data_IF_222293642329
#
_entry.id   IF_222293642329
#
_cell.length_a   1.000
_cell.length_b   1.000
_cell.length_c   1.000
_cell.angle_alpha   90.00
_cell.angle_beta   90.00
_cell.angle_gamma   90.00
#
_symmetry.space_group_name_H-M   'P 1'
#
loop_
_entity.id
_entity.type
_entity.pdbx_description
1 polymer ?
#
# COMPACT_ATOMS: atom_id res chain seq x y z
N UNK A 1 33.74 -24.03 -0.37
CA UNK A 1 33.32 -22.12 -0.04
C UNK A 1 31.84 -23.06 0.17
N UNK A 2 30.98 -22.93 1.27
CA UNK A 2 29.75 -23.04 1.04
C UNK A 2 28.42 -22.39 0.49
N UNK A 3 27.66 -23.12 -0.67
CA UNK A 3 27.06 -22.54 -1.08
C UNK A 3 25.41 -22.69 -1.09
N UNK A 4 24.78 -21.15 -0.61
CA UNK A 4 23.57 -21.24 -0.36
C UNK A 4 22.67 -20.53 -1.26
N UNK A 5 21.34 -21.42 -1.16
CA UNK A 5 20.42 -20.80 -2.21
C UNK A 5 19.30 -20.05 -1.58
N UNK A 6 19.10 -19.17 -1.57
CA UNK A 6 18.03 -18.51 -1.10
C UNK A 6 17.29 -18.01 -2.18
N UNK A 7 15.74 -18.11 -1.52
CA UNK A 7 14.39 -18.14 -2.14
C UNK A 7 13.66 -16.99 -1.90
N UNK A 8 13.51 -15.66 -2.85
CA UNK A 8 12.66 -14.79 -2.16
C UNK A 8 11.21 -15.08 -2.78
N UNK A 9 10.52 -14.99 -2.05
CA UNK A 9 8.62 -15.18 -2.61
C UNK A 9 8.33 -13.30 -2.45
N UNK A 10 7.94 -13.30 -3.38
CA UNK A 10 7.75 -11.39 -3.20
C UNK A 10 6.35 -11.25 -3.65
N UNK A 11 5.39 -10.69 -2.64
CA UNK A 11 4.28 -10.06 -3.04
C UNK A 11 4.02 -9.26 -4.49
N UNK A 12 3.15 -9.34 -5.43
CA UNK A 12 3.30 -8.28 -6.11
C UNK A 12 3.07 -6.85 -6.11
N UNK A 13 3.60 -5.97 -7.12
CA UNK A 13 3.78 -5.07 -6.77
C UNK A 13 4.71 -4.11 -6.27
N UNK A 14 4.44 -3.31 -5.62
CA UNK A 14 5.88 -2.70 -4.25
C UNK A 14 6.69 -3.90 -3.87
N UNK A 15 6.55 -4.53 -2.74
CA UNK A 15 7.41 -5.78 -2.94
C UNK A 15 8.53 -6.13 -3.50
N UNK A 16 7.37 -6.68 -4.70
CA UNK A 16 8.33 -7.27 -6.24
C UNK A 16 8.97 -6.07 -7.00
N UNK A 17 8.90 -4.80 -6.83
CA UNK A 17 9.63 -3.68 -7.20
C UNK A 17 10.83 -3.03 -6.93
N UNK A 18 10.60 -3.05 -5.07
CA UNK A 18 11.71 -2.90 -4.31
C UNK A 18 12.67 -3.88 -4.56
N UNK A 19 12.19 -5.32 -3.98
CA UNK A 19 12.94 -5.98 -4.22
C UNK A 19 13.90 -6.72 -5.15
N UNK A 20 13.57 -6.20 -6.27
CA UNK A 20 14.17 -6.02 -7.80
C UNK A 20 15.11 -5.09 -7.97
N UNK A 21 14.86 -4.05 -6.92
CA UNK A 21 16.14 -3.42 -7.29
C UNK A 21 17.44 -2.99 -6.07
N UNK A 22 17.54 -4.39 -5.42
CA UNK A 22 18.68 -4.66 -4.72
C UNK A 22 19.10 -5.96 -5.02
N UNK A 23 18.21 -6.61 -5.50
CA UNK A 23 18.30 -8.23 -4.91
C UNK A 23 19.90 -8.28 -5.84
N UNK A 24 20.40 -7.99 -6.76
CA UNK A 24 22.08 -8.12 -7.36
C UNK A 24 22.90 -7.79 -6.27
N UNK A 25 22.87 -6.86 -5.59
CA UNK A 25 23.94 -6.68 -4.51
C UNK A 25 23.92 -7.31 -2.76
N UNK A 26 22.57 -8.21 -3.27
CA UNK A 26 22.60 -8.88 -1.88
C UNK A 26 23.88 -10.28 -1.61
N UNK A 27 24.35 -10.42 -2.67
CA UNK A 27 24.79 -11.75 -2.51
C UNK A 27 26.32 -11.07 -1.85
N UNK A 28 27.09 -9.57 -2.63
CA UNK A 28 27.93 -9.20 -1.92
C UNK A 28 27.55 -8.64 -1.09
N UNK A 29 26.84 -8.32 -0.49
CA UNK A 29 26.70 -7.45 1.07
C UNK A 29 26.45 -8.68 1.76
N UNK A 30 26.34 -9.66 1.64
CA UNK A 30 25.93 -10.90 2.76
C UNK A 30 27.42 -11.61 2.58
N UNK A 31 27.97 -11.60 1.82
CA UNK A 31 29.36 -12.27 1.56
C UNK A 31 30.55 -11.42 2.33
N UNK A 32 30.08 -10.06 2.21
CA UNK A 32 31.01 -9.16 3.12
C UNK A 32 30.64 -9.20 4.82
N UNK A 33 29.90 -10.13 5.06
CA UNK A 33 29.43 -9.96 6.70
C UNK A 33 29.53 -11.77 7.37
N UNK A 34 29.51 -12.33 6.30
CA UNK A 34 29.92 -13.94 6.04
C UNK A 34 31.01 -14.31 5.27
N UNK A 35 32.01 -14.61 5.88
CA UNK A 35 33.17 -14.80 5.37
C UNK A 35 33.17 -16.38 4.82
N UNK A 36 33.47 -16.90 3.83
CA UNK A 36 33.45 -18.44 3.23
C UNK A 36 32.33 -18.81 3.12
N UNK A 37 31.30 -17.96 2.63
CA UNK A 37 29.89 -18.82 1.84
C UNK A 37 29.50 -17.63 0.62
N UNK A 38 29.02 -18.24 -0.54
CA UNK A 38 28.77 -17.81 -1.56
C UNK A 38 26.86 -17.42 -1.49
N UNK A 39 26.02 -17.09 -1.74
CA UNK A 39 24.78 -16.43 -1.87
C UNK A 39 24.19 -16.35 -3.01
N UNK A 40 23.37 -17.35 -3.17
CA UNK A 40 23.11 -17.20 -4.91
C UNK A 40 20.57 -17.20 -4.45
N UNK A 41 20.51 -16.19 -5.04
CA UNK A 41 19.10 -15.72 -4.97
C UNK A 41 18.11 -16.20 -5.65
N UNK A 42 16.87 -16.91 -5.84
CA UNK A 42 16.25 -16.72 -6.94
C UNK A 42 14.89 -16.08 -6.40
N UNK A 43 14.16 -14.84 -6.96
CA UNK A 43 12.89 -14.58 -6.76
C UNK A 43 12.18 -14.57 -7.52
N UNK A 44 10.61 -14.62 -6.90
CA UNK A 44 9.09 -15.21 -7.35
C UNK A 44 8.40 -14.18 -6.75
N UNK A 45 7.48 -13.51 -7.88
CA UNK A 45 6.88 -12.86 -7.82
C UNK A 45 4.97 -13.62 -7.39
N UNK A 46 4.41 -13.94 -6.15
CA UNK A 46 3.22 -14.70 -6.48
C UNK A 46 2.36 -13.87 -5.44
N UNK A 47 1.38 -14.19 -5.49
CA UNK A 47 -0.10 -13.91 -5.27
C UNK A 47 -0.48 -14.07 -3.92
N UNK A 48 -0.14 -15.86 -3.65
CA UNK A 48 -0.89 -16.09 -2.14
C UNK A 48 0.29 -15.70 -1.25
N UNK A 49 1.51 -14.72 -1.50
CA UNK A 49 1.86 -14.36 -0.32
C UNK A 49 1.41 -12.76 0.36
N UNK A 50 0.72 -12.40 -0.79
CA UNK A 50 -0.03 -10.89 -0.76
C UNK A 50 -1.86 -11.53 0.07
N UNK A 51 -1.96 -12.49 -0.06
CA UNK A 51 -3.49 -12.79 0.36
C UNK A 51 -3.60 -13.54 2.02
N UNK A 52 -2.49 -13.82 2.18
CA UNK A 52 -2.63 -14.80 3.40
C UNK A 52 -3.02 -13.66 4.69
N UNK A 53 -3.83 -13.95 5.47
CA UNK A 53 -4.00 -12.71 6.95
C UNK A 53 -3.57 -13.93 7.66
N UNK A 54 -3.26 -14.99 7.74
CA UNK A 54 -2.37 -15.79 8.78
C UNK A 54 -0.87 -16.28 8.09
N UNK A 55 -0.28 -15.44 9.06
CA UNK A 55 1.28 -15.91 8.79
C UNK A 55 1.44 -17.05 8.92
N UNK A 56 1.01 -18.33 9.32
CA UNK A 56 1.32 -19.74 9.22
C UNK A 56 1.51 -20.06 7.80
N UNK A 57 0.27 -19.70 7.05
CA UNK A 57 -0.24 -20.00 5.82
C UNK A 57 0.88 -19.56 4.86
N UNK A 58 1.84 -18.22 4.96
CA UNK A 58 2.57 -17.70 4.28
C UNK A 58 4.06 -18.81 4.55
N UNK A 59 4.27 -19.31 5.51
CA UNK A 59 5.36 -20.01 6.14
C UNK A 59 5.15 -21.30 5.62
N UNK A 60 4.05 -22.24 5.88
CA UNK A 60 4.07 -23.51 4.99
C UNK A 60 4.35 -22.94 3.39
N UNK A 61 3.39 -21.99 3.08
CA UNK A 61 3.56 -21.88 1.77
C UNK A 61 5.61 -21.79 1.09
N UNK A 62 6.29 -20.66 1.75
CA UNK A 62 7.53 -20.63 1.85
C UNK A 62 8.22 -22.61 2.47
N UNK A 63 7.70 -22.61 2.75
CA UNK A 63 8.25 -24.32 3.16
C UNK A 63 8.46 -25.23 2.14
N UNK A 64 7.00 -25.59 1.59
CA UNK A 64 6.81 -26.41 0.18
C UNK A 64 7.34 -25.59 -0.91
N UNK A 65 7.60 -24.58 -1.44
CA UNK A 65 8.41 -23.51 -2.51
C UNK A 65 10.06 -23.86 -2.05
N UNK A 66 10.30 -23.92 -0.83
CA UNK A 66 11.31 -24.29 -0.66
C UNK A 66 12.23 -26.06 -0.76
N UNK A 67 11.33 -26.72 -0.35
CA UNK A 67 11.32 -28.10 -1.00
C UNK A 67 11.33 -28.77 -2.09
N UNK A 68 10.22 -27.72 -2.72
CA UNK A 68 10.43 -27.88 -4.59
C UNK A 68 11.33 -27.80 -5.07
N UNK A 69 12.14 -26.69 -4.90
CA UNK A 69 13.04 -25.87 -5.49
C UNK A 69 14.69 -25.89 -4.96
N UNK A 70 14.48 -26.83 -4.11
CA UNK A 70 15.75 -27.57 -3.68
C UNK A 70 16.40 -26.08 -2.89
N UNK A 71 15.86 -25.03 -2.15
CA UNK A 71 16.47 -24.21 -1.68
C UNK A 71 16.95 -24.39 -0.17
N UNK A 72 17.93 -23.50 0.48
CA UNK A 72 18.50 -23.71 1.85
C UNK A 72 17.80 -22.67 2.72
N UNK A 73 17.16 -21.98 1.97
CA UNK A 73 16.71 -20.26 3.02
C UNK A 73 15.13 -20.00 1.84
N UNK A 74 14.40 -19.92 2.68
CA UNK A 74 12.76 -19.24 1.47
C UNK A 74 12.33 -18.25 2.77
N UNK A 75 12.08 -17.01 1.95
CA UNK A 75 11.92 -15.58 2.78
C UNK A 75 10.45 -14.98 2.09
N UNK A 76 9.54 -14.87 2.59
CA UNK A 76 8.51 -14.53 1.46
C UNK A 76 8.25 -12.61 2.23
N UNK A 77 7.83 -11.77 1.65
CA UNK A 77 7.67 -10.45 1.70
C UNK A 77 6.47 -10.26 1.16
N UNK A 78 5.40 -9.89 2.56
CA UNK A 78 4.34 -9.13 1.97
C UNK A 78 4.12 -7.74 2.10
N UNK A 79 2.78 -7.49 1.25
CA UNK A 79 2.37 -6.48 1.66
C UNK A 79 1.47 -6.19 2.55
N UNK A 80 0.83 -7.70 3.47
CA UNK A 80 -0.05 -7.46 4.42
C UNK A 80 0.49 -6.74 5.60
N UNK A 81 -0.45 -6.55 6.68
CA UNK A 81 0.10 -6.13 8.16
C UNK A 81 -0.03 -7.83 8.82
N UNK A 82 0.85 -7.92 9.90
CA UNK A 82 0.82 -8.90 10.41
C UNK A 82 0.66 -8.53 11.88
N UNK A 83 0.25 -9.03 12.73
CA UNK A 83 0.24 -9.08 14.65
C UNK A 83 0.20 -10.01 15.06
N UNK A 84 0.94 -9.88 16.08
CA UNK A 84 0.94 -11.09 17.14
C UNK A 84 0.44 -10.02 18.72
N UNK A 85 -0.21 -10.47 19.59
CA UNK A 85 -0.46 -10.26 20.70
C UNK A 85 -0.65 -8.86 21.11
N UNK A 86 -1.55 -8.36 20.06
CA UNK A 86 -1.67 -7.05 19.64
C UNK A 86 -0.46 -5.88 18.94
N UNK A 87 0.78 -6.23 18.79
CA UNK A 87 2.00 -5.90 18.53
C UNK A 87 2.05 -5.74 16.93
N UNK A 88 2.53 -4.90 16.54
CA UNK A 88 3.13 -4.76 15.07
C UNK A 88 4.11 -6.32 14.56
N UNK A 89 4.24 -7.18 13.73
CA UNK A 89 5.00 -8.42 13.47
C UNK A 89 5.63 -7.48 11.91
N UNK A 90 6.83 -7.32 12.28
CA UNK A 90 7.83 -7.06 11.31
C UNK A 90 8.53 -8.02 10.41
N UNK A 91 9.05 -9.23 10.99
CA UNK A 91 9.28 -10.29 11.13
C UNK A 91 8.84 -11.71 11.43
N UNK A 92 8.39 -13.21 10.79
CA UNK A 92 8.10 -13.91 11.61
C UNK A 92 9.49 -15.00 11.07
N UNK A 93 10.47 -16.32 11.92
CA UNK A 93 11.38 -16.75 11.54
C UNK A 93 10.64 -18.02 12.27
N UNK A 94 11.14 -18.89 11.14
CA UNK A 94 11.43 -20.33 11.55
C UNK A 94 12.36 -21.02 11.11
N UNK A 95 13.05 -21.47 12.05
CA UNK A 95 14.27 -21.39 12.31
C UNK A 95 14.11 -23.35 11.57
N UNK A 96 13.27 -24.23 12.21
CA UNK A 96 13.15 -25.71 11.84
C UNK A 96 13.05 -25.52 10.63
N UNK A 97 12.07 -24.59 10.20
CA UNK A 97 11.68 -24.63 8.45
C UNK A 97 12.97 -24.28 7.68
N UNK A 98 13.30 -23.32 7.90
CA UNK A 98 14.55 -22.21 7.60
C UNK A 98 13.97 -21.56 6.65
N UNK A 99 12.49 -21.05 7.11
CA UNK A 99 11.50 -19.96 6.34
C UNK A 99 11.57 -18.82 7.42
N UNK A 100 11.58 -17.69 6.45
CA UNK A 100 10.41 -16.22 7.04
C UNK A 100 9.86 -15.43 6.13
N UNK A 101 9.14 -14.50 7.22
CA UNK A 101 8.24 -13.83 6.36
C UNK A 101 8.50 -12.76 6.93
N UNK A 102 7.89 -11.08 6.14
CA UNK A 102 8.39 -10.12 5.92
C UNK A 102 7.41 -9.38 5.41
N UNK A 103 6.79 -8.56 6.83
CA UNK A 103 5.62 -7.22 6.60
C UNK A 103 5.88 -6.27 6.23
N UNK A 104 6.14 -5.73 4.85
CA UNK A 104 6.57 -4.51 4.06
C UNK A 104 5.51 -3.53 4.89
N UNK A 105 4.54 -3.38 5.24
CA UNK A 105 3.91 -2.09 5.75
C UNK A 105 4.63 -2.26 7.24
N UNK A 106 5.28 -3.07 7.92
CA UNK A 106 5.90 -2.86 9.16
C UNK A 106 6.61 -1.65 9.05
N UNK A 107 7.84 -1.72 7.68
CA UNK A 107 9.16 -1.58 7.84
C UNK A 107 8.48 0.47 7.79
N UNK A 108 7.15 0.84 7.14
CA UNK A 108 6.89 1.60 7.63
C UNK A 108 6.98 2.66 6.49
N UNK A 109 7.56 4.59 6.28
CA UNK A 109 7.76 4.64 4.32
C UNK A 109 8.78 4.80 4.35
N UNK A 110 9.69 5.43 5.24
CA UNK A 110 11.46 6.43 5.41
C UNK A 110 12.02 4.89 5.19
N UNK A 111 12.94 5.58 4.29
CA UNK A 111 14.03 4.74 3.73
C UNK A 111 13.53 3.22 3.65
N UNK A 112 12.41 3.36 2.93
CA UNK A 112 11.83 1.70 2.82
C UNK A 112 12.59 0.55 2.09
N UNK A 113 13.19 0.98 0.83
CA UNK A 113 14.31 0.00 0.13
C UNK A 113 15.72 -0.35 1.03
N UNK A 114 15.96 0.84 2.03
CA UNK A 114 17.04 0.14 2.61
C UNK A 114 17.09 -0.56 3.83
N UNK A 115 15.74 -0.12 4.44
CA UNK A 115 14.89 -1.07 5.50
C UNK A 115 14.69 -2.39 5.25
N UNK A 116 14.44 -2.70 3.79
CA UNK A 116 13.53 -3.84 3.12
C UNK A 116 14.98 -4.88 3.33
N UNK A 117 16.08 -4.45 2.71
CA UNK A 117 16.77 -5.11 2.36
C UNK A 117 17.85 -5.24 3.61
N UNK A 118 18.19 -4.59 4.35
CA UNK A 118 18.65 -4.92 5.30
C UNK A 118 18.01 -5.66 6.64
N UNK A 119 16.26 -5.84 6.81
CA UNK A 119 15.85 -6.88 6.83
C UNK A 119 16.20 -8.16 6.31
N UNK A 120 16.47 -8.17 4.91
CA UNK A 120 16.33 -8.84 4.53
C UNK A 120 18.09 -10.06 5.02
N UNK A 121 19.01 -9.08 4.89
CA UNK A 121 20.35 -9.15 4.96
C UNK A 121 20.45 -10.09 6.64
N UNK A 122 19.30 -8.95 7.66
CA UNK A 122 19.51 -9.20 8.82
C UNK A 122 19.02 -10.43 9.25
N UNK A 123 17.58 -11.18 8.59
CA UNK A 123 17.27 -12.30 8.96
C UNK A 123 17.99 -13.41 7.91
N UNK A 124 18.62 -13.44 7.09
CA UNK A 124 19.74 -14.61 6.63
C UNK A 124 20.82 -14.50 7.37
N UNK A 125 21.17 -13.97 7.99
CA UNK A 125 22.50 -13.61 8.81
C UNK A 125 21.93 -14.51 10.14
N UNK A 126 20.61 -14.40 11.11
CA UNK A 126 20.00 -14.65 12.11
C UNK A 126 19.81 -16.44 11.48
N UNK A 127 19.33 -17.01 10.70
CA UNK A 127 19.24 -18.13 10.28
C UNK A 127 20.32 -18.96 10.13
N UNK A 128 21.65 -18.33 9.73
CA UNK A 128 22.88 -18.81 9.02
C UNK A 128 23.44 -19.25 10.73
N UNK A 129 23.36 -18.49 11.43
CA UNK A 129 23.81 -17.94 12.58
C UNK A 129 23.11 -19.38 13.68
N UNK A 130 21.80 -19.40 13.52
CA UNK A 130 20.86 -20.70 14.08
C UNK A 130 21.29 -21.80 13.94
N UNK A 131 21.23 -21.85 12.47
CA UNK A 131 22.06 -23.53 12.37
C UNK A 131 23.46 -23.83 12.41
N UNK A 132 24.09 -22.77 12.98
CA UNK A 132 25.60 -23.44 13.58
C UNK A 132 25.81 -23.01 15.02
N UNK A 133 24.12 -22.79 15.61
CA UNK A 133 24.14 -23.68 17.34
C UNK A 133 25.14 -21.75 17.85
N UNK A 134 25.17 -20.48 17.24
CA UNK A 134 25.50 -19.39 17.88
C UNK A 134 24.73 -18.37 17.94
N UNK A 135 23.93 -18.53 18.46
CA UNK A 135 22.16 -17.99 18.84
C UNK A 135 22.35 -16.97 19.93
N UNK A 136 22.41 -15.78 19.78
CA UNK A 136 21.66 -14.74 20.51
C UNK A 136 20.60 -13.58 19.64
N UNK A 137 19.52 -13.82 20.39
CA UNK A 137 17.97 -13.27 19.11
C UNK A 137 18.98 -11.31 19.09
N UNK A 138 18.08 -11.23 17.80
CA UNK A 138 18.54 -10.13 17.37
C UNK A 138 17.80 -8.83 17.85
N UNK A 139 18.37 -8.08 18.84
CA UNK A 139 18.25 -7.03 19.52
C UNK A 139 17.38 -6.00 18.41
N UNK A 140 17.81 -5.71 17.56
CA UNK A 140 17.66 -4.78 16.35
C UNK A 140 17.47 -5.29 14.94
N UNK A 141 16.56 -5.00 13.88
CA UNK A 141 16.31 -5.27 12.62
C UNK A 141 16.20 -4.09 12.22
N UNK A 142 17.32 -4.01 11.23
CA UNK A 142 17.28 -3.09 10.17
C UNK A 142 16.89 -1.77 10.72
N UNK A 143 17.54 -1.40 12.14
CA UNK A 143 18.05 -0.04 13.01
C UNK A 143 16.71 0.05 13.86
N UNK A 144 15.59 -0.74 13.67
CA UNK A 144 14.28 -0.40 14.26
C UNK A 144 14.45 -1.19 15.44
N UNK A 145 14.41 -1.46 16.84
CA UNK A 145 14.21 -1.93 18.24
C UNK A 145 13.25 -2.78 18.03
N UNK A 146 13.41 -3.94 17.93
CA UNK A 146 12.62 -5.09 18.03
C UNK A 146 12.13 -5.86 19.76
N UNK A 147 11.29 -6.14 19.94
CA UNK A 147 11.24 -7.25 21.05
C UNK A 147 10.66 -8.56 20.39
N UNK A 148 11.93 -9.78 20.90
CA UNK A 148 11.43 -11.12 20.37
C UNK A 148 10.28 -11.36 21.35
N UNK A 149 8.96 -12.18 20.35
CA UNK A 149 7.74 -12.70 21.21
C UNK A 149 7.94 -14.74 20.67
N UNK A 150 8.07 -15.16 21.36
CA UNK A 150 8.26 -16.42 21.14
C UNK A 150 6.99 -16.95 21.16
N UNK A 151 6.12 -17.52 19.77
CA UNK A 151 4.47 -18.25 19.73
C UNK A 151 4.02 -18.92 21.20
N UNK A 152 3.47 -18.60 21.52
CA UNK A 152 2.49 -19.69 23.10
C UNK A 152 2.37 -20.87 22.82
N UNK A 153 2.50 -21.41 21.24
CA UNK A 153 2.57 -22.61 20.99
C UNK A 153 3.81 -23.42 21.37
N UNK A 154 3.66 -23.91 22.07
CA UNK A 154 5.12 -24.96 22.88
C UNK A 154 6.09 -26.09 21.48
N UNK A 155 5.58 -25.81 20.68
CA UNK A 155 6.09 -26.78 19.78
C UNK A 155 6.90 -26.16 18.11
N UNK A 156 6.92 -24.85 17.99
CA UNK A 156 7.82 -24.30 17.06
C UNK A 156 8.57 -23.07 17.89
N UNK A 157 10.13 -23.47 17.03
CA UNK A 157 11.59 -22.57 17.14
C UNK A 157 11.46 -21.70 16.19
N UNK A 158 10.05 -20.60 16.51
CA UNK A 158 9.63 -19.42 16.05
C UNK A 158 10.48 -18.14 16.54
N UNK A 159 11.07 -17.38 15.81
CA UNK A 159 11.48 -15.79 16.67
C UNK A 159 10.61 -15.24 15.70
N UNK A 160 9.37 -14.36 16.47
CA UNK A 160 8.60 -13.57 16.26
C UNK A 160 9.17 -11.68 16.38
N UNK A 161 9.84 -11.08 15.09
CA UNK A 161 10.45 -9.87 15.76
C UNK A 161 8.94 -8.81 15.79
N UNK A 162 8.53 -8.10 16.80
CA UNK A 162 7.31 -6.79 17.19
C UNK A 162 8.00 -5.72 16.87
N UNK A 163 7.32 -4.64 17.52
CA UNK A 163 7.28 -3.39 17.59
C UNK A 163 7.65 -3.23 19.18
N UNK A 164 8.22 -2.40 19.42
CA UNK A 164 8.19 -2.59 21.14
C UNK A 164 6.95 -1.38 21.77
N UNK A 165 6.66 -0.56 20.87
CA UNK A 165 5.44 0.37 21.14
C UNK A 165 4.47 -0.26 19.75
N UNK A 166 3.09 -0.23 20.61
CA UNK A 166 2.35 -0.79 19.89
C UNK A 166 1.55 0.07 19.11
N UNK A 167 1.35 1.58 19.85
CA UNK A 167 0.89 2.92 18.87
C UNK A 167 1.89 3.10 17.29
N UNK A 168 3.25 3.21 17.99
CA UNK A 168 4.60 3.17 16.47
C UNK A 168 4.47 2.29 16.04
N UNK A 169 4.18 1.12 15.58
CA UNK A 169 3.76 -0.08 15.43
C UNK A 169 2.73 0.21 14.66
N UNK A 170 1.54 0.33 15.02
CA UNK A 170 0.24 0.09 13.87
C UNK A 170 0.43 1.63 13.09
N UNK A 171 1.25 2.82 13.52
CA UNK A 171 0.88 4.03 12.55
C UNK A 171 1.69 3.75 11.44
N UNK A 172 2.99 3.28 12.08
CA UNK A 172 3.96 2.50 10.72
C UNK A 172 3.12 1.64 10.01
N UNK A 173 2.33 0.93 10.43
CA UNK A 173 1.53 0.36 9.25
C UNK A 173 1.01 1.21 8.14
N UNK A 174 -0.21 1.62 9.10
CA UNK A 174 -1.38 2.59 8.29
C UNK A 174 -0.07 2.96 7.09
N UNK A 175 0.64 4.07 7.39
CA UNK A 175 1.57 4.79 7.17
C UNK A 175 2.05 3.83 5.37
N UNK A 176 2.49 2.93 5.99
CA UNK A 176 3.38 1.71 4.94
C UNK A 176 2.32 1.08 4.02
N UNK A 177 1.10 0.79 4.42
CA UNK A 177 0.14 0.09 3.68
C UNK A 177 -0.31 1.57 2.78
N UNK A 178 -0.37 2.81 2.99
CA UNK A 178 -0.72 3.67 2.04
C UNK A 178 -0.02 4.08 1.32
N UNK A 179 1.09 4.21 1.64
CA UNK A 179 2.26 4.08 0.86
C UNK A 179 2.64 3.09 -0.53
N UNK A 180 2.15 1.85 0.05
CA UNK A 180 2.39 0.75 -1.07
C UNK A 180 0.94 0.62 -1.67
N UNK A 181 -0.16 1.70 -1.21
CA UNK A 181 -1.26 1.11 -2.11
C UNK A 181 -0.91 2.60 -3.68
N UNK A 182 0.34 3.28 -3.68
CA UNK A 182 1.39 4.40 -4.56
C UNK A 182 -0.28 5.08 -4.66
N UNK A 183 -1.03 5.86 -4.25
CA UNK A 183 -1.86 7.38 -4.21
C UNK A 183 -1.19 8.16 -5.51
N UNK A 184 -0.06 8.37 -6.05
CA UNK A 184 0.33 9.19 -6.59
C UNK A 184 0.35 8.66 -7.87
N UNK A 185 0.41 7.36 -8.24
CA UNK A 185 -0.23 6.83 -9.52
C UNK A 185 -1.32 6.73 -10.11
N UNK A 186 -2.44 6.58 -9.08
CA UNK A 186 -3.85 6.60 -9.07
C UNK A 186 -4.12 7.92 -9.56
N UNK A 187 -3.84 9.29 -9.42
CA UNK A 187 -3.89 10.22 -10.13
C UNK A 187 -4.56 10.11 -11.80
N UNK A 188 -3.86 9.40 -12.52
CA UNK A 188 -3.78 9.23 -14.49
C UNK A 188 -4.99 8.69 -14.03
N UNK A 189 -5.59 7.90 -12.96
CA UNK A 189 -6.80 7.21 -13.16
C UNK A 189 -8.16 8.16 -13.00
N UNK A 190 -7.56 8.95 -12.30
CA UNK A 190 -8.89 9.96 -11.44
C UNK A 190 -8.82 11.44 -13.16
N UNK A 191 -8.54 11.17 -13.76
CA UNK A 191 -8.47 12.11 -15.28
C UNK A 191 -9.55 12.84 -15.58
N UNK A 192 -10.74 11.84 -15.76
CA UNK A 192 -12.04 12.47 -16.03
C UNK A 192 -12.80 13.30 -15.02
N UNK A 193 -12.37 13.35 -13.63
CA UNK A 193 -12.38 13.70 -12.13
C UNK A 193 -12.29 15.10 -12.23
N UNK A 194 -10.96 14.88 -12.88
CA UNK A 194 -10.13 16.38 -12.86
C UNK A 194 -10.46 17.22 -13.89
N UNK A 195 -10.69 16.52 -15.27
CA UNK A 195 -11.60 17.23 -16.32
C UNK A 195 -12.29 17.58 -16.11
N UNK A 196 -13.62 17.09 -15.46
CA UNK A 196 -14.86 17.43 -15.10
C UNK A 196 -14.47 18.65 -14.07
N UNK A 197 -13.66 19.00 -13.40
CA UNK A 197 -13.79 19.40 -12.08
C UNK A 197 -12.95 20.94 -12.39
N UNK A 198 -12.33 21.00 -13.86
CA UNK A 198 -11.73 21.93 -14.68
C UNK A 198 -12.75 22.81 -15.34
N UNK A 199 -13.38 21.91 -16.19
CA UNK A 199 -14.71 22.01 -17.06
C UNK A 199 -15.66 22.96 -15.91
N UNK A 200 -15.88 22.82 -15.18
CA UNK A 200 -17.05 23.16 -14.17
C UNK A 200 -16.44 24.32 -13.38
N UNK A 201 -15.30 24.54 -13.01
CA UNK A 201 -14.54 25.96 -12.64
C UNK A 201 -13.95 26.52 -13.66
N UNK A 202 -13.83 26.30 -14.79
CA UNK A 202 -13.76 27.37 -15.75
C UNK A 202 -15.34 28.00 -16.07
N UNK A 203 -16.44 26.92 -15.92
CA UNK A 203 -17.49 28.06 -16.23
C UNK A 203 -18.02 28.75 -15.28
N UNK A 204 -17.54 28.51 -14.03
CA UNK A 204 -17.98 28.95 -12.46
C UNK A 204 -16.95 30.13 -12.17
N UNK A 205 -15.97 30.67 -12.91
CA UNK A 205 -15.09 32.07 -13.09
C UNK A 205 -16.02 32.83 -14.18
N UNK A 206 -17.01 32.33 -14.85
CA UNK A 206 -17.48 33.12 -16.30
C UNK A 206 -18.09 34.57 -15.28
N UNK A 207 -18.63 34.06 -14.16
CA UNK A 207 -19.77 34.59 -13.23
C UNK A 207 -19.19 35.79 -12.44
N UNK A 208 -19.64 37.20 -12.07
CA UNK A 208 -18.90 38.17 -11.42
C UNK A 208 -19.12 37.85 -9.84
N UNK A 209 -19.98 36.95 -9.46
CA UNK A 209 -20.19 36.40 -8.01
C UNK A 209 -18.87 35.44 -7.40
N UNK A 210 -18.93 34.40 -7.99
CA UNK A 210 -17.36 33.79 -7.33
C UNK A 210 -15.86 34.96 -6.88
N UNK A 211 -16.09 36.00 -7.97
CA UNK A 211 -15.09 37.04 -7.77
C UNK A 211 -15.19 37.47 -6.60
N UNK A 212 -16.34 38.19 -6.58
CA UNK A 212 -16.81 39.01 -5.19
C UNK A 212 -16.66 38.16 -3.86
N UNK A 213 -17.15 36.83 -3.83
CA UNK A 213 -16.82 36.13 -2.63
C UNK A 213 -15.87 35.73 -2.54
N UNK A 214 -14.71 35.57 -3.50
CA UNK A 214 -13.58 35.54 -2.81
C UNK A 214 -12.42 36.59 -2.69
N UNK A 215 -13.24 37.59 -2.89
CA UNK A 215 -12.38 39.16 -1.92
C UNK A 215 -13.12 39.12 -0.88
N UNK A 216 -14.16 39.51 -0.17
CA UNK A 216 -14.78 39.21 0.65
C UNK A 216 -14.32 38.14 1.91
N UNK A 217 -13.86 36.74 1.29
CA UNK A 217 -13.78 35.53 2.35
C UNK A 217 -12.58 35.42 2.85
N UNK A 218 -12.78 35.47 4.00
CA UNK A 218 -11.28 35.44 5.07
C UNK A 218 -10.60 33.76 4.75
N UNK A 219 -9.55 33.74 4.97
CA UNK A 219 -8.33 32.70 4.65
C UNK A 219 -8.93 30.68 5.68
N UNK A 220 -10.09 31.75 6.58
CA UNK A 220 -10.74 30.40 7.17
C UNK A 220 -11.85 29.56 6.22
N UNK A 221 -12.40 30.75 5.38
CA UNK A 221 -13.53 30.05 4.71
C UNK A 221 -12.84 29.25 3.65
N UNK A 222 -11.83 29.66 3.03
CA UNK A 222 -11.22 28.91 1.95
C UNK A 222 -10.95 27.68 2.55
N UNK A 223 -10.52 27.57 3.97
CA UNK A 223 -9.80 26.17 4.42
C UNK A 223 -10.92 25.21 4.51
N UNK A 224 -12.14 26.24 4.92
CA UNK A 224 -13.35 24.77 5.50
C UNK A 224 -13.86 24.19 3.89
N UNK A 225 -14.01 25.25 2.70
CA UNK A 225 -14.42 24.72 1.85
C UNK A 225 -13.89 23.62 1.38
N UNK A 226 -12.17 23.97 1.45
CA UNK A 226 -11.14 22.60 0.97
C UNK A 226 -11.68 21.58 1.67
N UNK A 227 -12.02 21.91 2.76
CA UNK A 227 -11.45 20.39 3.39
C UNK A 227 -13.26 19.57 2.96
N UNK A 228 -14.30 20.57 3.49
CA UNK A 228 -15.70 20.03 2.85
C UNK A 228 -15.67 19.46 1.61
N UNK A 229 -14.91 20.03 0.88
CA UNK A 229 -14.72 19.66 -0.61
C UNK A 229 -14.13 18.19 -0.71
N UNK A 230 -12.95 17.96 -0.05
CA UNK A 230 -12.33 16.86 -0.04
C UNK A 230 -12.93 16.14 0.65
N UNK A 231 -13.80 16.14 1.90
CA UNK A 231 -14.59 15.30 2.93
C UNK A 231 -16.09 14.41 1.96
N UNK A 232 -16.49 15.50 1.46
CA UNK A 232 -17.50 15.45 0.49
C UNK A 232 -17.02 14.33 -0.71
N UNK A 233 -16.36 14.75 -1.26
CA UNK A 233 -15.88 13.35 -2.68
C UNK A 233 -14.95 12.45 -1.77
N UNK A 234 -14.50 12.40 -0.76
CA UNK A 234 -14.14 11.05 -0.64
C UNK A 234 -15.30 10.30 -0.01
N UNK A 235 -15.99 11.20 1.07
CA UNK A 235 -17.40 10.29 1.35
C UNK A 235 -18.46 10.03 0.25
N UNK A 236 -18.56 10.68 -0.82
CA UNK A 236 -18.71 10.13 -2.05
C UNK A 236 -18.42 9.09 -2.85
N UNK A 237 -16.95 8.75 -2.93
CA UNK A 237 -16.56 7.59 -3.69
C UNK A 237 -16.65 6.36 -2.73
N UNK A 238 -16.03 6.42 -1.59
CA UNK A 238 -16.75 5.12 -0.49
C UNK A 238 -17.45 4.83 -0.27
N UNK A 239 -18.68 5.72 -0.51
CA UNK A 239 -20.24 5.07 -0.57
C UNK A 239 -20.82 4.72 -2.22
N UNK A 240 -20.43 5.64 -3.15
CA UNK A 240 -20.47 4.41 -4.33
C UNK A 240 -20.16 3.65 -4.93
N UNK A 241 -19.17 3.13 -4.37
CA UNK A 241 -18.09 2.28 -4.84
C UNK A 241 -17.89 1.22 -3.81
N UNK A 242 -18.38 1.29 -2.58
CA UNK A 242 -17.95 0.46 -1.39
C UNK A 242 -17.14 0.09 -0.97
N UNK A 243 -16.07 0.81 -0.79
CA UNK A 243 -14.46 0.88 -0.35
C UNK A 243 -14.72 0.66 0.97
N UNK A 244 -15.55 0.30 1.59
CA UNK A 244 -15.88 0.55 3.30
C UNK A 244 -15.35 -0.95 3.16
N UNK A 245 -15.20 -1.78 4.49
CA UNK A 245 -15.19 -2.86 5.08
C UNK A 245 -16.05 -3.34 5.68
N UNK A 246 -16.93 -3.88 5.72
CA UNK A 246 -18.33 -4.30 6.33
C UNK A 246 -17.88 -5.27 7.35
N UNK A 247 -18.34 -5.68 8.86
CA UNK A 247 -18.31 -6.65 9.71
C UNK A 247 -18.64 -7.53 9.08
N UNK A 248 -17.62 -9.24 9.04
CA UNK A 248 -18.01 -10.22 8.40
C UNK A 248 -17.16 -10.71 9.10
N UNK A 249 -17.65 -12.18 9.50
CA UNK A 249 -17.18 -13.09 10.08
C UNK A 249 -15.80 -14.09 10.28
N UNK A 250 -15.42 -13.36 8.63
CA UNK A 250 -13.69 -13.96 8.27
C UNK A 250 -13.11 -12.56 8.25
N UNK A 251 -13.34 -11.76 9.19
CA UNK A 251 -12.04 -10.64 9.39
C UNK A 251 -12.37 -9.93 10.35
N UNK A 252 -11.23 -10.28 11.18
CA UNK A 252 -11.28 -9.52 12.65
C UNK A 252 -11.42 -8.10 12.80
N UNK A 253 -12.03 -7.89 13.39
CA UNK A 253 -12.16 -6.22 13.55
C UNK A 253 -11.05 -5.37 13.97
N UNK A 254 -10.39 -5.68 14.38
CA UNK A 254 -8.67 -4.69 14.34
C UNK A 254 -8.19 -4.57 12.53
N UNK A 255 -8.19 -6.10 12.10
CA UNK A 255 -7.89 -5.47 10.39
C UNK A 255 -8.73 -4.70 9.97
N UNK A 256 -10.57 -4.56 10.14
CA UNK A 256 -11.45 -4.24 9.50
C UNK A 256 -11.06 -2.70 9.64
N UNK A 257 -10.56 -2.48 11.09
CA UNK A 257 -10.38 -0.92 11.10
C UNK A 257 -9.08 -0.29 10.40
N UNK A 258 -7.97 -0.89 10.72
CA UNK A 258 -6.86 -0.89 9.57
C UNK A 258 -7.00 -0.77 8.28
N UNK A 259 -7.81 -1.63 7.77
CA UNK A 259 -8.18 -1.42 6.39
C UNK A 259 -8.93 -0.26 6.14
N UNK A 260 -10.06 0.67 6.96
CA UNK A 260 -10.60 1.74 6.61
C UNK A 260 -10.11 2.40 6.70
N UNK A 261 -9.06 2.70 7.87
CA UNK A 261 -8.29 3.68 8.00
C UNK A 261 -7.28 4.06 7.00
N UNK A 262 -6.73 2.36 6.53
CA UNK A 262 -5.29 3.33 5.64
C UNK A 262 -6.30 3.19 4.33
N UNK A 263 -7.54 3.18 3.54
CA UNK A 263 -8.68 3.06 2.65
C UNK A 263 -8.77 4.63 2.90
N UNK A 264 -9.01 5.39 4.02
CA UNK A 264 -9.19 6.83 4.45
C UNK A 264 -7.99 7.85 3.83
N UNK A 265 -7.44 7.36 4.38
CA UNK A 265 -5.95 8.11 4.17
C UNK A 265 -5.19 8.10 2.83
N UNK A 266 -5.81 6.89 1.73
CA UNK A 266 -4.87 6.87 0.58
C UNK A 266 -6.05 7.48 -0.21
N UNK A 267 -7.04 7.55 0.13
CA UNK A 267 -7.95 8.53 -0.49
C UNK A 267 -8.01 10.24 -0.47
N UNK A 268 -7.97 10.54 0.89
CA UNK A 268 -6.88 11.63 1.40
C UNK A 268 -5.80 12.53 0.26
N UNK A 269 -5.20 11.14 0.47
CA UNK A 269 -3.50 11.22 0.21
C UNK A 269 -3.88 11.71 -1.61
N UNK A 270 -4.84 10.87 -2.53
CA UNK A 270 -4.80 11.44 -3.62
C UNK A 270 -5.86 12.48 -4.27
N UNK A 271 -6.82 12.11 -3.13
CA UNK A 271 -7.65 13.78 -3.65
C UNK A 271 -6.75 15.03 -2.97
N UNK A 272 -6.11 15.04 -2.32
CA UNK A 272 -5.03 16.23 -1.92
C UNK A 272 -4.55 16.34 -2.99
N UNK A 273 -3.71 15.55 -3.70
CA UNK A 273 -2.97 15.65 -4.88
C UNK A 273 -3.81 16.09 -6.32
N UNK A 274 -4.76 15.22 -6.33
CA UNK A 274 -5.72 15.93 -7.20
C UNK A 274 -5.89 17.16 -7.36
N UNK A 275 -6.67 17.61 -6.30
CA UNK A 275 -6.90 18.90 -5.42
C UNK A 275 -5.70 19.99 -5.86
N UNK A 276 -4.36 19.74 -5.78
CA UNK A 276 -3.46 20.94 -6.05
C UNK A 276 -2.84 20.50 -7.80
N UNK A 277 -3.24 19.58 -8.25
CA UNK A 277 -3.20 19.61 -10.05
C UNK A 277 -4.69 20.71 -10.20
N UNK A 278 -5.75 20.17 -9.76
CA UNK A 278 -6.83 20.99 -9.84
C UNK A 278 -6.61 22.37 -10.03
N UNK A 279 -5.96 22.97 -8.85
CA UNK A 279 -5.84 24.23 -8.30
C UNK A 279 -4.92 24.69 -9.26
N UNK A 280 -4.01 24.22 -9.89
CA UNK A 280 -2.25 24.71 -10.79
C UNK A 280 -3.22 24.74 -11.71
N UNK A 281 -4.24 24.51 -12.64
CA UNK A 281 -4.80 24.37 -14.19
C UNK A 281 -5.81 25.46 -14.10
N UNK A 282 -6.25 25.25 -12.70
CA UNK A 282 -7.43 26.64 -12.83
C UNK A 282 -6.87 28.00 -12.63
N UNK A 283 -5.93 27.59 -11.64
CA UNK A 283 -5.22 29.34 -11.57
C UNK A 283 -4.42 29.31 -13.07
N UNK A 284 -3.76 28.42 -13.86
CA UNK A 284 -3.12 28.66 -14.91
C UNK A 284 -3.83 29.57 -15.71
N UNK A 285 -5.53 28.71 -15.56
CA UNK A 285 -6.92 29.31 -16.78
C UNK A 285 -7.38 30.69 -16.43
N UNK A 286 -7.08 31.18 -15.17
CA UNK A 286 -7.44 32.33 -14.75
C UNK A 286 -6.50 33.29 -15.48
N UNK A 287 -5.48 33.15 -15.38
CA UNK A 287 -4.28 34.30 -15.02
C UNK A 287 -4.29 34.50 -17.08
N UNK A 288 -4.82 33.75 -17.77
CA UNK A 288 -4.59 33.72 -18.99
C UNK A 288 -5.78 34.13 -19.54
N UNK A 289 -6.73 33.83 -19.03
CA UNK A 289 -8.55 34.04 -19.76
C UNK A 289 -9.07 35.81 -18.83
N UNK A 290 -8.32 36.15 -17.67
CA UNK A 290 -8.73 37.01 -16.74
C UNK A 290 -7.90 38.14 -16.87
N UNK A 291 -8.35 38.97 -17.75
CA UNK A 291 -7.31 40.27 -17.18
C UNK A 291 -7.81 40.93 -16.32
N UNK A 292 -6.75 42.10 -15.73
CA UNK A 292 -6.67 42.65 -14.49
C UNK A 292 -7.96 43.70 -14.44
N UNK A 293 -7.65 44.51 -15.37
CA UNK A 293 -9.36 45.62 -15.67
C UNK A 293 -10.25 44.49 -15.71
N UNK A 294 -10.63 43.47 -15.93
CA UNK A 294 -12.03 42.83 -15.81
C UNK A 294 -12.29 42.19 -14.15
N UNK A 295 -10.99 41.50 -13.57
CA UNK A 295 -11.22 41.37 -12.00
C UNK A 295 -12.00 42.76 -11.41
N UNK A 296 -10.76 43.73 -11.70
CA UNK A 296 -11.36 45.48 -10.82
C UNK A 296 -13.08 45.38 -11.07
N UNK A 297 -13.49 45.32 -12.07
CA UNK A 297 -14.82 45.77 -12.54
C UNK A 297 -15.79 44.86 -12.13
N UNK A 298 -15.66 43.57 -12.34
CA UNK A 298 -16.44 42.37 -11.67
C UNK A 298 -16.15 41.75 -10.37
N UNK A 299 -14.90 42.28 -9.77
CA UNK A 299 -14.86 41.74 -8.15
C UNK A 299 -14.98 43.13 -7.38
N UNK A 300 -15.34 44.64 -7.78
CA UNK A 300 -15.87 45.44 -6.93
C UNK A 300 -14.10 46.16 -6.06
N UNK A 301 -12.84 45.60 -6.78
CA UNK A 301 -11.62 45.48 -6.29
C UNK A 301 -11.41 46.91 -6.43
N UNK A 302 -11.09 47.63 -4.72
CA UNK A 302 -10.46 49.02 -5.01
C UNK A 302 -9.07 49.03 -5.40
N UNK A 303 -8.30 47.88 -5.17
CA UNK A 303 -6.67 47.92 -4.97
C UNK A 303 -6.47 47.33 -6.32
N UNK A 304 -4.83 47.95 -6.84
CA UNK A 304 -4.39 47.19 -8.67
C UNK A 304 -4.21 46.01 -8.45
N UNK A 305 -3.56 45.03 -9.64
CA UNK A 305 -3.32 43.88 -9.61
C UNK A 305 -2.83 43.48 -8.38
N UNK A 306 -2.75 42.59 -7.66
CA UNK A 306 -2.75 41.37 -6.99
C UNK A 306 -2.64 39.85 -7.30
N UNK A 307 -2.11 39.21 -7.01
CA UNK A 307 -1.60 37.93 -7.38
C UNK A 307 -2.57 36.81 -6.89
N UNK A 308 -2.56 37.98 -4.83
CA UNK A 308 -3.13 37.11 -3.91
C UNK A 308 -4.47 37.21 -4.23
N UNK A 309 -5.30 37.67 -5.79
CA UNK A 309 -7.07 38.15 -5.50
C UNK A 309 -7.28 36.57 -6.83
N UNK A 310 -6.34 36.25 -7.84
CA UNK A 310 -6.13 35.57 -8.53
C UNK A 310 -6.00 33.99 -7.91
N UNK A 311 -5.35 33.82 -6.66
CA UNK A 311 -4.67 32.81 -6.03
C UNK A 311 -6.58 32.38 -5.48
N UNK A 312 -6.87 33.42 -4.81
CA UNK A 312 -8.05 32.86 -4.12
C UNK A 312 -9.05 32.60 -4.76
N UNK A 313 -9.57 33.46 -5.90
CA UNK A 313 -10.56 32.77 -6.68
C UNK A 313 -10.28 31.51 -7.01
N UNK A 314 -8.83 31.09 -7.49
CA UNK A 314 -8.61 29.19 -8.23
C UNK A 314 -8.83 28.69 -6.87
N UNK A 315 -8.35 29.41 -5.29
CA UNK A 315 -9.04 28.47 -4.14
C UNK A 315 -10.43 28.27 -3.96
N UNK A 316 -10.99 29.22 -4.27
CA UNK A 316 -12.37 29.12 -4.10
C UNK A 316 -13.18 28.24 -5.32
N UNK A 317 -13.07 28.04 -6.69
CA UNK A 317 -13.00 27.34 -7.56
C UNK A 317 -12.66 26.44 -7.82
N UNK A 318 -11.40 25.63 -6.79
CA UNK A 318 -11.13 24.39 -6.95
C UNK A 318 -11.86 23.65 -6.34
N UNK A 319 -12.29 24.57 -4.83
CA UNK A 319 -12.69 23.67 -3.89
C UNK A 319 -14.16 23.32 -4.62
N UNK A 320 -15.27 23.69 -5.48
CA UNK A 320 -16.67 23.71 -5.80
C UNK A 320 -16.06 23.27 -7.18
N UNK A 321 -15.20 22.86 -8.13
CA UNK A 321 -14.80 22.09 -9.16
C UNK A 321 -14.56 20.94 -8.41
N UNK A 322 -13.68 20.46 -7.46
CA UNK A 322 -13.39 19.16 -6.81
C UNK A 322 -15.03 18.39 -6.37
N UNK A 323 -15.96 19.00 -5.69
CA UNK A 323 -17.31 18.65 -5.22
C UNK A 323 -18.21 18.42 -6.87
N UNK A 324 -17.65 18.65 -7.94
CA UNK A 324 -18.70 18.77 -8.84
C UNK A 324 -17.89 17.45 -9.89
N UNK A 325 -16.99 17.50 -9.67
CA UNK A 325 -16.07 16.21 -9.87
C UNK A 325 -16.61 15.20 -9.01
N UNK A 326 -17.00 14.97 -8.31
CA UNK A 326 -17.74 13.76 -7.72
C UNK A 326 -18.91 12.91 -8.47
N UNK A 327 -19.75 14.15 -9.01
CA UNK A 327 -20.41 13.10 -10.41
C UNK A 327 -20.13 12.80 -11.69
N UNK A 328 -18.99 13.17 -11.93
CA UNK A 328 -17.84 12.42 -12.90
C UNK A 328 -16.81 11.05 -12.30
N UNK A 329 -17.15 10.83 -11.05
CA UNK A 329 -16.40 9.37 -10.73
C UNK A 329 -17.85 8.30 -10.85
N UNK A 330 -18.72 8.50 -11.02
CA UNK A 330 -19.91 7.80 -11.59
C UNK A 330 -19.15 7.01 -13.11
N UNK A 331 -18.56 8.12 -13.73
CA UNK A 331 -18.11 7.52 -15.03
C UNK A 331 -16.63 6.36 -15.58
N UNK A 332 -16.47 6.57 -14.14
CA UNK A 332 -14.92 6.46 -14.27
C UNK A 332 -15.27 4.72 -14.17
N UNK A 333 -14.62 3.77 -14.52
CA UNK A 333 -14.92 2.43 -14.56
C UNK A 333 -14.78 1.48 -13.52
N UNK A 334 -15.45 0.56 -12.89
CA UNK A 334 -15.42 -0.14 -11.63
C UNK A 334 -14.01 -0.59 -11.63
N UNK A 335 -13.63 -1.10 -12.86
CA UNK A 335 -12.30 -1.69 -12.47
C UNK A 335 -10.84 -0.81 -11.97
N UNK A 336 -11.24 -0.11 -13.06
CA UNK A 336 -9.76 1.17 -12.48
C UNK A 336 -9.95 1.78 -11.10
N UNK A 337 -11.25 1.97 -10.84
CA UNK A 337 -11.29 2.09 -9.08
C UNK A 337 -10.86 1.05 -8.01
N UNK A 338 -11.28 -0.20 -8.53
CA UNK A 338 -10.82 -1.74 -7.82
C UNK A 338 -9.79 -1.79 -7.49
N UNK A 339 -8.74 -1.14 -8.13
CA UNK A 339 -7.18 -1.41 -8.38
C UNK A 339 -6.99 -0.37 -6.90
N UNK A 340 -7.47 0.72 -6.92
CA UNK A 340 -6.86 1.58 -5.93
C UNK A 340 -6.76 1.65 -4.64
N UNK A 341 -7.86 1.07 -4.08
CA UNK A 341 -7.70 0.23 -2.21
C UNK A 341 -7.06 -0.87 -2.22
N UNK A 342 -6.60 -0.87 -0.78
CA UNK A 342 -5.86 -2.09 -0.53
C UNK A 342 -7.32 -3.11 0.00
N UNK A 343 -8.30 -2.57 0.77
CA UNK A 343 -9.47 -3.13 0.50
C UNK A 343 -9.76 -4.44 -0.89
N UNK A 344 -10.02 -3.77 -2.04
CA UNK A 344 -10.21 -4.34 -3.25
C UNK A 344 -9.39 -4.88 -3.90
N UNK A 345 -8.14 -4.35 -3.64
CA UNK A 345 -6.68 -5.73 -4.10
C UNK A 345 -6.76 -6.93 -3.05
N UNK A 346 -7.22 -6.83 -1.74
CA UNK A 346 -7.85 -7.91 -1.37
C UNK A 346 -8.80 -8.73 -1.70
N UNK A 347 -9.36 -8.11 -2.11
CA UNK A 347 -10.84 -8.98 -2.34
C UNK A 347 -10.46 -9.50 -3.69
N UNK A 348 -10.16 -8.97 -4.85
CA UNK A 348 -9.35 -9.29 -6.05
C UNK A 348 -8.24 -10.93 -6.14
N UNK A 349 -7.13 -10.37 -4.83
CA UNK A 349 -6.63 -11.15 -4.67
C UNK A 349 -7.58 -12.73 -4.33
N UNK A 350 -8.30 -12.59 -2.82
CA UNK A 350 -8.86 -13.59 -1.98
C UNK A 350 -9.39 -14.37 -3.42
N UNK A 351 -10.29 -13.58 -4.28
CA UNK A 351 -10.80 -14.33 -5.28
C UNK A 351 -10.20 -14.91 -6.82
N UNK A 352 -9.12 -14.46 -6.76
CA UNK A 352 -7.90 -15.36 -7.70
C UNK A 352 -7.68 -16.82 -6.99
N UNK A 353 -7.16 -16.63 -6.01
CA UNK A 353 -6.48 -17.92 -5.03
C UNK A 353 -7.78 -18.78 -4.71
N UNK A 354 -8.87 -18.17 -4.70
CA UNK A 354 -9.88 -19.20 -4.54
C UNK A 354 -10.39 -19.87 -5.77
N UNK A 355 -9.92 -19.27 -6.87
CA UNK A 355 -10.17 -20.12 -8.32
C UNK A 355 -9.25 -20.52 -8.68
N UNK A 356 -7.74 -20.66 -8.20
CA UNK A 356 -6.72 -21.10 -8.20
C UNK A 356 -6.81 -22.95 -7.33
N UNK A 357 -7.19 -22.75 -6.34
CA UNK A 357 -7.80 -23.94 -5.55
C UNK A 357 -9.02 -24.96 -5.96
N UNK A 358 -10.01 -23.97 -6.41
CA UNK A 358 -11.19 -25.24 -7.32
C UNK A 358 -10.52 -25.54 -8.05
N UNK A 359 -9.72 -25.05 -9.49
CA UNK A 359 -8.82 -25.72 -10.38
C UNK A 359 -7.94 -26.84 -9.71
N UNK A 360 -7.19 -26.12 -8.67
CA UNK A 360 -6.19 -27.38 -8.27
C UNK A 360 -6.93 -28.89 -7.61
N UNK A 361 -8.28 -28.65 -7.17
CA UNK A 361 -9.00 -29.55 -6.56
C UNK A 361 -9.58 -30.34 -8.02
N UNK A 362 -10.23 -29.83 -8.91
CA UNK A 362 -10.56 -30.23 -10.24
C UNK A 362 -9.94 -31.24 -10.59
N UNK A 363 -8.70 -30.86 -11.19
CA UNK A 363 -7.61 -31.26 -11.62
C UNK A 363 -7.02 -32.64 -10.79
N UNK A 364 -6.94 -32.29 -9.56
CA UNK A 364 -6.46 -33.54 -8.50
C UNK A 364 -8.27 -34.59 -8.50
N UNK A 365 -8.80 -34.50 -8.80
CA UNK A 365 -10.40 -35.21 -9.20
C UNK A 365 -10.38 -35.81 -10.02
N UNK A 366 -9.79 -35.57 -11.07
CA UNK A 366 -10.20 -35.75 -12.71
C UNK A 366 -8.76 -36.81 -12.91
N UNK A 367 -7.48 -36.22 -12.40
CA UNK A 367 -6.71 -37.35 -12.09
C UNK A 367 -7.08 -38.55 -11.29
N UNK A 368 -7.59 -38.64 -9.83
CA UNK A 368 -8.08 -39.70 -9.52
C UNK A 368 -9.31 -40.42 -10.22
N UNK A 369 -10.27 -40.06 -10.89
CA UNK A 369 -10.84 -40.61 -12.32
C UNK A 369 -10.27 -40.76 -13.04
N UNK A 370 -9.35 -40.77 -13.67
CA UNK A 370 -8.48 -41.33 -14.86
C UNK A 370 -7.69 -42.42 -14.06
N UNK A 371 -7.16 -42.13 -13.11
CA UNK A 371 -6.58 -43.50 -12.06
C UNK A 371 -7.41 -45.05 -12.20
N UNK A 372 -8.61 -44.50 -11.42
CA UNK A 372 -9.33 -45.43 -11.10
C UNK A 372 -9.73 -46.52 -12.34
N UNK A 373 -10.03 -45.67 -13.12
CA UNK A 373 -10.52 -46.26 -15.11
C UNK A 373 -9.53 -46.94 -14.66
N UNK A 374 -8.19 -46.66 -15.35
CA UNK A 374 -6.78 -47.56 -15.57
C UNK A 374 -6.72 -48.17 -14.67
N UNK A 375 -7.31 -48.76 -13.66
CA UNK A 375 -7.34 -49.91 -12.45
C UNK A 375 -8.50 -51.09 -13.01
N UNK A 376 -9.81 -50.30 -13.49
CA UNK A 376 -10.47 -51.52 -14.09
C UNK A 376 -10.58 -52.13 -15.50
N UNK A 377 -9.43 -51.42 -16.20
CA UNK A 377 -9.37 -52.32 -17.08
C UNK A 377 -7.89 -52.95 -17.63
#
# INVERSE_FOLDING_TARGET
MKHIKVGLTVAPNMPEKLTNKFIDILPELLEKRISGVSFEFKVESNTVVGSAEYVDRCIDYAYKRKEKSELDYSICVTDLPSFSNNKSVISDVNFEKQTALISLPALGIYRLKRKLRSTIIDIIIDMYMNSEHKTSPLKKLSSIKVNEVTPQEKTTTSHRYVYSSTILGVLKIILGMTYANEPWKAIISFKKIIALGVATGTYIFIFSTPWQLSLVYEWQRFILLMILSLIGMIGWLVYAHNFWEFPSSATEKKYRYLYNITTLLTMFCLFLLSYIVLFLLLLTSIIFFVPDDLFKNWGNATESYSVSNYLRLSWFISSAGLLAGALGSVMEGENTMKEITYTSRQRARKQRIQRQLEKEETSLKTEKQKKTHKIKT
#
